data_IF_379719772802
#
_entry.id   IF_379719772802
#
_cell.length_a   1.000
_cell.length_b   1.000
_cell.length_c   1.000
_cell.angle_alpha   90.00
_cell.angle_beta   90.00
_cell.angle_gamma   90.00
#
_symmetry.space_group_name_H-M   'P 1'
#
loop_
_entity.id
_entity.type
_entity.pdbx_description
1 polymer ?
#
# COMPACT_ATOMS: atom_id res chain seq x y z
N UNK A 1 -11.34 -10.91 5.59
CA UNK A 1 -11.31 -12.17 5.82
C UNK A 1 -11.01 -12.20 4.45
N UNK A 2 -11.57 -12.14 3.54
CA UNK A 2 -11.13 -12.88 2.02
C UNK A 2 -9.69 -12.68 1.74
N UNK A 3 -9.33 -11.60 1.48
CA UNK A 3 -8.27 -10.68 1.57
C UNK A 3 -6.68 -11.01 1.92
N UNK A 4 -6.72 -12.16 3.44
CA UNK A 4 -6.25 -13.02 4.03
C UNK A 4 -5.41 -13.81 3.56
N UNK A 5 -6.04 -14.27 2.43
CA UNK A 5 -5.22 -15.43 1.64
C UNK A 5 -3.79 -14.46 1.17
N UNK A 6 -3.33 -13.40 0.57
CA UNK A 6 -2.70 -13.55 0.47
C UNK A 6 -1.34 -13.33 1.45
N UNK A 7 -1.71 -12.61 2.53
CA UNK A 7 -1.09 -12.69 3.38
C UNK A 7 -0.90 -14.27 3.73
N UNK A 8 -1.81 -15.28 3.73
CA UNK A 8 -1.40 -16.43 4.26
C UNK A 8 -0.36 -17.29 3.30
N UNK A 9 -0.41 -17.13 2.37
CA UNK A 9 0.15 -17.21 0.78
C UNK A 9 1.38 -17.06 1.12
N UNK A 10 1.76 -15.62 1.09
CA UNK A 10 3.16 -14.74 1.69
C UNK A 10 3.96 -15.71 2.71
N UNK A 11 3.13 -15.68 3.98
CA UNK A 11 3.50 -16.27 4.65
C UNK A 11 4.12 -17.86 5.00
N UNK A 12 3.23 -18.41 3.72
CA UNK A 12 3.58 -19.62 3.41
C UNK A 12 5.13 -19.87 2.64
N UNK A 13 4.94 -19.03 1.59
CA UNK A 13 6.12 -18.84 0.88
C UNK A 13 7.34 -18.22 1.13
N UNK A 14 7.59 -17.51 1.98
CA UNK A 14 8.63 -17.14 2.77
C UNK A 14 9.65 -18.74 3.85
N UNK A 15 8.39 -19.22 4.55
CA UNK A 15 8.30 -20.43 5.19
C UNK A 15 9.33 -21.00 4.46
N UNK A 16 8.52 -21.88 2.88
CA UNK A 16 9.48 -22.59 2.20
C UNK A 16 10.48 -22.21 1.80
N UNK A 17 10.76 -20.97 1.35
CA UNK A 17 12.10 -20.37 0.71
C UNK A 17 13.40 -20.12 1.63
N UNK A 18 13.04 -20.17 3.28
CA UNK A 18 14.07 -19.77 4.33
C UNK A 18 13.81 -18.73 5.05
N UNK A 19 13.23 -17.72 4.09
CA UNK A 19 13.50 -16.21 4.28
C UNK A 19 12.58 -15.70 5.22
N UNK A 20 12.92 -14.79 6.36
CA UNK A 20 12.27 -13.93 7.35
C UNK A 20 11.98 -12.72 6.56
N UNK A 21 10.82 -12.11 6.68
CA UNK A 21 10.79 -10.92 6.24
C UNK A 21 10.86 -9.57 6.98
N UNK A 22 11.43 -8.59 7.06
CA UNK A 22 12.11 -7.49 7.53
C UNK A 22 11.04 -6.44 7.78
N UNK A 23 10.77 -5.88 6.71
CA UNK A 23 9.69 -4.90 5.73
C UNK A 23 8.51 -5.77 4.83
N UNK A 24 7.17 -5.07 4.98
CA UNK A 24 6.27 -5.39 4.29
C UNK A 24 5.56 -4.35 3.62
N UNK A 25 5.26 -4.10 2.53
CA UNK A 25 4.99 -2.71 2.17
C UNK A 25 3.87 -2.68 1.12
N UNK A 26 2.73 -2.79 1.53
CA UNK A 26 1.31 -2.79 0.08
C UNK A 26 0.82 -1.34 -0.12
N UNK A 27 0.08 -1.16 -1.37
CA UNK A 27 -0.59 -0.10 -1.68
C UNK A 27 -1.86 -0.11 -0.75
N UNK A 28 -2.43 0.97 -0.71
CA UNK A 28 -3.23 1.43 0.80
C UNK A 28 -4.46 2.42 -0.21
N UNK A 29 -5.44 1.74 -0.46
CA UNK A 29 -6.90 2.62 -1.09
C UNK A 29 -7.33 2.92 0.65
N UNK A 30 -8.57 1.87 0.54
CA UNK A 30 -9.57 1.43 1.11
C UNK A 30 -9.20 1.00 2.42
N UNK A 31 -8.03 0.20 2.25
CA UNK A 31 -7.11 -0.66 3.02
C UNK A 31 -7.13 -2.02 2.94
N UNK A 32 -8.18 -2.74 2.06
CA UNK A 32 -8.51 -3.94 2.26
C UNK A 32 -7.14 -5.13 2.02
N UNK A 33 -6.68 -4.13 0.79
CA UNK A 33 -5.53 -5.27 0.37
C UNK A 33 -4.36 -5.19 1.46
N UNK A 34 -3.85 -4.24 1.85
CA UNK A 34 -2.89 -3.80 2.29
C UNK A 34 -3.21 -5.06 3.57
N UNK A 35 -4.54 -4.80 4.41
CA UNK A 35 -4.66 -5.35 5.84
C UNK A 35 -5.04 -6.91 5.86
N UNK A 36 -5.22 -7.55 4.05
CA UNK A 36 -5.10 -8.76 3.96
C UNK A 36 -3.40 -9.10 3.55
N UNK A 37 -2.84 -8.81 2.98
CA UNK A 37 -1.31 -8.81 3.19
C UNK A 37 -0.46 -9.23 4.81
N UNK A 38 -0.94 -7.84 5.28
CA UNK A 38 0.11 -7.91 6.68
C UNK A 38 -0.77 -8.45 7.70
N UNK A 39 -2.39 -9.05 7.93
CA UNK A 39 -2.76 -9.19 8.59
C UNK A 39 -2.08 -10.87 9.71
N UNK A 40 -1.68 -11.34 9.08
CA UNK A 40 -1.09 -12.82 9.57
C UNK A 40 0.16 -12.43 10.16
N UNK A 41 1.16 -11.62 9.82
CA UNK A 41 1.85 -10.60 10.31
C UNK A 41 2.18 -10.10 11.66
N UNK A 42 0.83 -9.06 11.38
CA UNK A 42 0.76 -7.97 12.57
C UNK A 42 0.07 -9.16 13.79
N UNK A 43 -0.38 -10.02 13.48
CA UNK A 43 -0.58 -11.44 14.72
C UNK A 43 0.60 -11.10 15.47
N UNK A 44 1.29 -12.07 14.32
CA UNK A 44 2.88 -12.75 15.05
C UNK A 44 3.82 -11.46 16.05
N UNK A 45 3.69 -9.87 15.38
CA UNK A 45 4.03 -9.25 15.83
C UNK A 45 3.76 -8.80 17.03
N UNK A 46 1.96 -8.45 17.08
CA UNK A 46 1.49 -8.07 18.70
C UNK A 46 1.33 -9.37 19.71
N UNK A 47 1.80 -10.97 19.25
CA UNK A 47 2.03 -11.68 19.87
C UNK A 47 3.65 -11.66 20.55
N UNK A 48 4.48 -10.63 19.92
CA UNK A 48 5.48 -10.72 20.61
C UNK A 48 6.41 -11.89 19.81
N UNK A 49 6.16 -12.43 18.82
CA UNK A 49 7.07 -13.73 17.77
C UNK A 49 7.94 -12.77 17.03
N UNK A 50 7.45 -12.04 16.36
CA UNK A 50 8.21 -11.50 15.14
C UNK A 50 8.28 -9.69 15.60
N UNK A 51 9.49 -9.19 15.19
CA UNK A 51 9.49 -8.10 14.82
C UNK A 51 9.23 -7.31 12.87
N UNK A 52 8.49 -6.78 12.42
CA UNK A 52 7.96 -6.35 11.12
C UNK A 52 7.98 -4.95 11.08
N UNK A 53 8.59 -4.54 9.95
CA UNK A 53 8.06 -2.83 9.21
C UNK A 53 7.27 -3.06 8.63
N UNK A 54 5.87 -2.46 8.74
CA UNK A 54 4.59 -2.17 7.82
C UNK A 54 4.58 -0.77 7.15
N UNK A 55 4.56 -0.83 5.89
CA UNK A 55 4.31 0.06 5.20
C UNK A 55 3.63 0.46 4.25
N UNK A 56 2.35 1.31 4.74
CA UNK A 56 1.36 1.82 3.70
C UNK A 56 1.51 2.57 2.73
N UNK A 57 1.17 2.33 1.93
CA UNK A 57 1.64 3.50 0.34
C UNK A 57 0.31 3.75 0.24
N UNK A 58 -0.10 4.94 -0.09
CA UNK A 58 -1.30 5.80 -0.48
C UNK A 58 -0.67 6.76 -1.70
N UNK A 59 -1.62 7.38 -2.66
CA UNK A 59 -1.55 8.41 -3.45
C UNK A 59 -1.36 9.58 -2.88
N UNK A 60 -0.65 10.69 -3.58
CA UNK A 60 -0.72 11.71 -2.73
C UNK A 60 -1.99 12.88 -3.05
N UNK A 61 -2.46 11.87 -3.82
CA UNK A 61 -4.00 12.98 -4.31
C UNK A 61 -5.16 12.25 -3.28
N UNK A 62 -4.75 11.09 -3.05
CA UNK A 62 -6.10 10.17 -2.04
C UNK A 62 -4.96 10.01 -0.47
N UNK A 63 -4.17 11.23 0.52
CA UNK A 63 -3.29 10.61 1.47
C UNK A 63 -4.09 10.79 2.90
N UNK A 64 -5.18 10.00 2.49
CA UNK A 64 -6.14 9.32 4.25
C UNK A 64 -5.13 9.19 5.41
N UNK A 65 -4.43 8.14 5.65
CA UNK A 65 -3.66 8.46 6.36
C UNK A 65 -2.88 9.46 7.19
N UNK A 66 -1.98 9.93 5.59
CA UNK A 66 -0.60 10.67 5.98
C UNK A 66 -1.42 12.44 6.44
N UNK A 67 -2.12 12.39 5.49
CA UNK A 67 -2.95 14.15 6.09
C UNK A 67 -4.24 13.67 6.82
N UNK A 68 -4.93 12.79 6.81
CA UNK A 68 -6.31 12.50 6.89
C UNK A 68 -6.80 12.97 8.66
N UNK A 69 -7.64 13.00 9.38
CA UNK A 69 -8.01 12.80 10.37
C UNK A 69 -8.52 11.45 11.20
N UNK A 70 -8.16 11.63 12.19
CA UNK A 70 -8.53 10.19 13.02
C UNK A 70 -9.73 10.57 13.59
N UNK A 71 -11.10 10.29 12.98
CA UNK A 71 -12.35 10.91 12.79
C UNK A 71 -13.49 9.82 12.96
N UNK A 72 -14.69 9.74 13.38
CA UNK A 72 -15.83 9.33 12.87
C UNK A 72 -16.28 9.46 11.66
N UNK A 73 -16.51 9.02 10.87
CA UNK A 73 -16.86 9.38 9.21
C UNK A 73 -17.99 8.15 8.49
N UNK A 74 -18.54 8.16 7.55
CA UNK A 74 -19.34 7.27 6.58
C UNK A 74 -18.31 6.77 5.68
N UNK A 75 -18.10 5.30 5.66
CA UNK A 75 -17.23 5.13 4.40
C UNK A 75 -17.83 5.33 2.64
N UNK A 76 -19.03 5.38 2.91
CA UNK A 76 -20.14 6.06 1.77
C UNK A 76 -20.28 7.40 1.78
N UNK A 77 -20.31 7.94 0.35
CA UNK A 77 -21.02 9.47 -0.15
C UNK A 77 -22.18 9.55 0.15
N UNK A 78 -22.65 8.41 -0.49
CA UNK A 78 -24.60 8.22 0.49
C UNK A 78 -24.93 8.40 1.99
N UNK A 79 -24.19 8.01 2.49
CA UNK A 79 -24.16 8.64 3.97
C UNK A 79 -25.22 6.86 4.81
N UNK A 80 -25.21 5.93 3.68
CA UNK A 80 -25.67 4.68 4.27
C UNK A 80 -25.35 4.31 5.46
N UNK A 81 -23.69 4.33 4.90
CA UNK A 81 -23.80 2.74 5.99
C UNK A 81 -23.22 3.44 7.54
N UNK A 82 -23.39 2.77 8.26
CA UNK A 82 -22.61 3.34 10.18
C UNK A 82 -21.54 3.68 9.94
N UNK A 83 -21.32 5.00 10.92
CA UNK A 83 -20.28 5.54 10.92
C UNK A 83 -19.36 4.93 11.93
N UNK A 84 -18.06 4.91 11.10
CA UNK A 84 -17.01 4.19 11.29
C UNK A 84 -15.73 4.96 11.72
N UNK A 85 -14.77 5.27 12.80
CA UNK A 85 -13.54 5.60 13.32
C UNK A 85 -12.43 4.95 11.91
N UNK A 86 -11.88 6.49 11.26
CA UNK A 86 -11.28 6.07 10.33
C UNK A 86 -10.47 7.18 9.89
N UNK A 87 -8.82 6.72 9.50
CA UNK A 87 -8.54 8.18 8.83
C UNK A 87 -8.99 8.77 7.87
N UNK A 88 -9.74 10.27 7.57
CA UNK A 88 -10.44 10.29 6.59
C UNK A 88 -10.03 11.81 6.33
N UNK A 89 -10.14 12.02 4.76
CA UNK A 89 -10.23 13.17 4.17
C UNK A 89 -11.67 13.71 4.31
N UNK A 90 -12.57 13.48 4.86
CA UNK A 90 -14.09 13.72 4.83
C UNK A 90 -14.88 12.39 3.48
N UNK A 91 -16.05 12.12 4.09
CA UNK A 91 -16.83 11.53 3.38
C UNK A 91 -17.24 12.22 1.15
N UNK A 92 -17.69 13.83 1.63
CA UNK A 92 -17.93 14.51 0.66
C UNK A 92 -16.19 14.90 -0.05
N UNK A 93 -15.43 14.22 0.18
CA UNK A 93 -13.96 14.58 -0.61
C UNK A 93 -14.43 13.94 -1.70
N UNK A 94 -13.67 14.77 -2.70
CA UNK A 94 -13.67 14.00 -4.53
C UNK A 94 -12.16 13.94 -4.44
N UNK A 95 -11.59 12.86 -5.05
CA UNK A 95 -10.14 12.62 -5.06
C UNK A 95 -10.09 13.67 -6.59
N UNK A 96 -8.96 13.88 -7.07
CA UNK A 96 -8.76 14.34 -8.19
C UNK A 96 -8.16 13.40 -9.29
N UNK A 97 -7.98 13.46 -10.50
CA UNK A 97 -8.27 12.37 -11.31
C UNK A 97 -6.92 11.64 -10.76
N UNK A 98 -6.87 10.33 -10.76
CA UNK A 98 -5.52 9.66 -11.18
C UNK A 98 -6.06 7.92 -11.96
N UNK A 99 -4.84 7.91 -12.00
CA UNK A 99 -4.61 6.57 -12.84
C UNK A 99 -4.87 5.11 -12.03
N UNK A 100 -4.21 5.36 -10.82
CA UNK A 100 -4.68 4.28 -9.73
C UNK A 100 -6.44 4.34 -9.32
N UNK A 101 -7.16 4.40 -10.19
CA UNK A 101 -8.44 4.52 -9.74
C UNK A 101 -8.68 3.39 -8.20
N UNK A 102 -8.18 2.26 -8.20
CA UNK A 102 -8.44 1.08 -7.09
C UNK A 102 -8.01 2.03 -6.02
N UNK A 103 -6.95 2.84 -5.46
CA UNK A 103 -6.63 3.63 -4.40
C UNK A 103 -7.71 5.17 -4.44
N UNK A 104 -8.55 5.47 -5.29
CA UNK A 104 -9.49 6.86 -4.88
C UNK A 104 -10.25 6.52 -3.74
N UNK A 105 -9.97 6.55 -2.79
CA UNK A 105 -10.77 6.74 -1.29
C UNK A 105 -11.01 7.59 -0.73
N UNK A 106 -11.70 8.23 0.15
CA UNK A 106 -12.11 9.10 1.16
C UNK A 106 -10.98 9.07 2.58
N UNK A 107 -11.66 7.43 2.54
CA UNK A 107 -11.39 7.14 4.17
C UNK A 107 -10.54 5.64 4.08
N UNK A 108 -9.72 5.36 5.41
CA UNK A 108 -9.78 4.02 5.46
C UNK A 108 -10.28 3.09 6.48
N UNK A 109 -9.70 1.78 6.15
CA UNK A 109 -10.68 0.98 6.99
C UNK A 109 -9.88 0.83 8.80
N UNK A 110 -10.88 1.03 9.25
CA UNK A 110 -10.81 1.10 10.75
C UNK A 110 -9.61 0.37 11.60
N UNK A 111 -9.51 -1.41 10.97
CA UNK A 111 -8.21 -1.64 11.16
C UNK A 111 -7.34 -1.00 11.05
N UNK A 112 -6.93 -0.54 10.02
CA UNK A 112 -5.44 -0.07 9.63
C UNK A 112 -5.50 1.07 9.93
N UNK A 113 -6.31 2.06 10.34
CA UNK A 113 -6.52 3.27 10.95
C UNK A 113 -5.85 2.95 12.30
N UNK A 114 -6.73 2.05 12.81
CA UNK A 114 -6.47 1.77 14.44
C UNK A 114 -4.64 1.58 14.81
N UNK A 115 -4.20 0.49 13.64
CA UNK A 115 -3.19 0.13 13.68
C UNK A 115 -2.13 1.32 13.35
N UNK A 116 -2.62 1.92 12.65
CA UNK A 116 -1.42 3.24 12.24
C UNK A 116 -1.35 4.28 13.60
N UNK A 117 -2.48 4.38 13.94
CA UNK A 117 -2.61 5.59 15.23
C UNK A 117 -2.19 4.85 16.77
N UNK A 118 -1.90 3.77 16.31
CA UNK A 118 -1.10 2.92 17.27
C UNK A 118 0.12 2.71 16.81
N UNK A 119 0.90 3.35 16.28
CA UNK A 119 2.30 2.90 15.43
C UNK A 119 2.39 1.97 15.35
N UNK A 120 1.53 0.69 14.93
CA UNK A 120 1.99 -0.64 14.24
C UNK A 120 2.27 -0.51 12.97
N UNK A 121 1.56 0.49 12.30
CA UNK A 121 2.05 0.68 10.57
C UNK A 121 2.91 2.09 10.71
N UNK A 122 3.56 2.30 9.23
CA UNK A 122 3.73 3.70 8.96
C UNK A 122 3.15 3.59 7.81
N UNK A 123 2.77 4.95 7.11
CA UNK A 123 2.35 5.11 6.53
C UNK A 123 3.07 6.11 5.18
N UNK A 124 2.99 6.32 3.95
CA UNK A 124 4.00 6.90 2.69
C UNK A 124 2.79 7.03 1.32
N UNK A 125 2.81 8.54 1.37
CA UNK A 125 2.08 9.23 0.34
C UNK A 125 3.27 9.35 -0.98
N UNK A 126 2.79 9.12 -2.22
CA UNK A 126 3.42 9.00 -3.28
C UNK A 126 2.59 9.60 -4.15
N UNK A 127 3.43 10.62 -5.28
CA UNK A 127 3.01 11.14 -6.25
C UNK A 127 2.94 10.10 -8.04
N UNK A 128 1.86 10.45 -8.30
CA UNK A 128 2.09 9.72 -9.51
C UNK A 128 2.55 9.47 -10.62
N UNK A 129 3.69 10.78 -10.67
CA UNK A 129 4.43 10.77 -11.47
C UNK A 129 6.03 9.68 -11.55
N UNK A 130 6.26 9.45 -9.69
CA UNK A 130 7.19 8.78 -9.09
C UNK A 130 6.41 7.60 -9.24
N UNK A 131 5.17 7.17 -9.28
CA UNK A 131 4.64 5.57 -9.18
C UNK A 131 4.54 5.22 -10.52
N UNK A 132 4.37 6.30 -11.88
CA UNK A 132 4.78 5.51 -12.91
C UNK A 132 6.43 5.23 -13.69
N UNK A 133 7.15 6.00 -12.73
CA UNK A 133 8.74 6.08 -13.04
C UNK A 133 8.80 4.78 -12.34
N UNK A 134 8.71 4.19 -11.75
CA UNK A 134 9.01 2.95 -10.65
C UNK A 134 8.96 1.54 -11.19
N UNK A 135 7.56 2.47 -11.83
CA UNK A 135 6.89 1.01 -12.41
C UNK A 135 7.52 0.93 -14.33
N UNK A 136 7.81 1.38 -14.72
CA UNK A 136 8.83 1.31 -15.97
C UNK A 136 10.08 0.40 -15.65
N UNK A 137 10.53 1.30 -14.40
CA UNK A 137 11.75 0.72 -13.59
C UNK A 137 11.57 -0.50 -13.84
N UNK A 138 10.62 -1.38 -13.00
CA UNK A 138 10.78 -2.28 -12.55
C UNK A 138 10.26 -3.44 -13.66
N UNK A 139 9.35 -2.28 -14.62
CA UNK A 139 8.67 -3.17 -15.95
C UNK A 139 10.31 -3.95 -16.86
N UNK A 140 11.08 -3.10 -16.63
CA UNK A 140 12.56 -3.14 -17.67
C UNK A 140 13.56 -4.45 -16.91
N UNK A 141 13.37 -3.93 -15.35
CA UNK A 141 14.38 -5.06 -14.89
C UNK A 141 13.46 -6.54 -14.37
N UNK A 142 12.30 -6.96 -14.21
CA UNK A 142 11.77 -7.40 -13.98
C UNK A 142 11.14 -8.54 -15.21
N UNK A 143 10.50 -7.89 -16.27
CA UNK A 143 10.18 -8.28 -17.31
C UNK A 143 8.53 -8.24 -16.76
N UNK A 144 7.65 -7.71 -16.02
CA UNK A 144 6.37 -7.19 -15.47
C UNK A 144 6.26 -6.23 -15.58
N UNK A 145 4.43 -6.15 -16.36
CA UNK A 145 4.24 -4.89 -15.86
C UNK A 145 3.38 -4.66 -15.01
N UNK A 146 3.71 -4.01 -13.88
CA UNK A 146 2.05 -3.73 -12.84
C UNK A 146 1.54 -3.04 -12.84
N UNK A 147 0.20 -3.25 -11.98
CA UNK A 147 -0.73 -1.98 -12.05
C UNK A 147 -0.40 -0.83 -11.56
N UNK A 148 -1.08 0.11 -12.13
CA UNK A 148 -0.64 1.44 -11.05
C UNK A 148 -0.77 1.45 -9.70
N UNK A 149 -1.79 0.78 -9.45
CA UNK A 149 -1.87 0.33 -7.66
C UNK A 149 -0.75 -0.12 -6.95
N UNK A 150 -0.57 -1.49 -7.87
CA UNK A 150 1.12 -1.96 -7.04
C UNK A 150 2.42 -1.17 -7.34
N UNK A 151 1.74 -0.12 -8.26
CA UNK A 151 3.44 0.63 -8.54
C UNK A 151 3.82 1.67 -7.38
N UNK A 152 2.74 1.52 -6.61
CA UNK A 152 2.83 2.40 -5.28
C UNK A 152 3.61 1.86 -4.81
N UNK A 153 3.67 0.35 -3.92
CA UNK A 153 4.19 -0.63 -3.24
C UNK A 153 5.75 -0.67 -3.88
N UNK A 154 5.73 -0.86 -5.55
CA UNK A 154 7.19 -0.94 -5.86
C UNK A 154 7.82 0.51 -5.49
N UNK A 155 7.69 1.44 -5.65
CA UNK A 155 8.07 2.67 -5.42
C UNK A 155 8.80 2.84 -4.18
N UNK A 156 8.15 2.41 -3.01
CA UNK A 156 8.03 2.56 -1.83
C UNK A 156 9.63 1.19 -1.32
N UNK A 157 9.44 0.32 -1.86
CA UNK A 157 10.84 -1.27 -2.30
C UNK A 157 11.95 -0.72 -2.68
N UNK A 158 11.73 0.13 -3.85
CA UNK A 158 13.12 0.69 -4.49
C UNK A 158 13.55 1.65 -3.04
N UNK A 159 12.61 2.68 -2.65
CA UNK A 159 12.98 3.48 -1.55
C UNK A 159 13.91 2.92 -0.05
N UNK A 160 13.09 1.73 0.01
CA UNK A 160 14.42 1.06 0.94
C UNK A 160 14.95 0.45 0.81
N UNK A 161 14.97 -0.19 -0.39
CA UNK A 161 16.27 -1.01 -0.85
C UNK A 161 17.52 0.54 -0.77
N UNK A 162 17.23 1.53 -1.54
CA UNK A 162 18.08 2.76 -1.69
C UNK A 162 18.50 2.68 0.04
N UNK A 163 17.56 2.42 0.84
CA UNK A 163 17.82 2.83 2.27
C UNK A 163 18.69 2.31 2.84
N UNK A 164 18.80 0.64 2.60
CA UNK A 164 19.19 -0.53 3.03
C UNK A 164 21.15 -0.05 2.54
N UNK A 165 20.97 0.34 1.10
CA UNK A 165 22.11 0.79 1.12
C UNK A 165 22.85 1.20 1.42
N UNK A 166 22.51 2.41 1.59
CA UNK A 166 22.85 3.93 2.39
C UNK A 166 23.54 3.19 3.77
N UNK A 167 22.58 2.79 4.67
CA UNK A 167 23.08 2.46 5.68
C UNK A 167 24.01 1.25 6.27
N UNK A 168 23.86 0.19 5.11
CA UNK A 168 24.61 -0.58 5.03
C UNK A 168 24.06 -1.65 5.86
N UNK A 169 22.46 -2.03 6.08
CA UNK A 169 21.75 -2.84 6.59
C UNK A 169 21.03 -4.04 5.34
N UNK A 170 20.99 -5.36 5.91
CA UNK A 170 20.16 -6.15 5.02
C UNK A 170 19.31 -6.68 5.53
N UNK A 171 18.13 -5.84 4.67
CA UNK A 171 16.91 -6.47 5.19
C UNK A 171 15.88 -7.34 4.16
N UNK A 172 15.39 -8.27 4.63
CA UNK A 172 14.52 -8.86 3.32
C UNK A 172 13.09 -7.64 2.99
N UNK A 173 12.52 -7.57 2.25
CA UNK A 173 11.83 -6.28 1.42
C UNK A 173 10.65 -7.11 0.93
N UNK A 174 9.38 -7.18 1.37
CA UNK A 174 8.15 -7.43 0.86
C UNK A 174 7.01 -6.72 0.44
N UNK A 175 6.95 -7.07 -0.90
CA UNK A 175 5.58 -5.53 -0.83
C UNK A 175 4.59 -6.55 -2.50
N UNK A 176 3.17 -6.36 -1.86
CA UNK A 176 2.13 -6.84 -2.71
C UNK A 176 2.10 -6.25 -4.01
N UNK A 177 2.63 -7.38 -4.78
CA UNK A 177 2.82 -7.05 -6.22
C UNK A 177 1.32 -7.45 -7.10
N UNK A 178 0.31 -6.56 -6.61
CA UNK A 178 -1.00 -7.15 -6.91
C UNK A 178 -1.77 -6.35 -8.42
N UNK A 179 -2.36 -7.05 -8.86
CA UNK A 179 -3.07 -6.68 -10.65
C UNK A 179 -1.64 -6.31 -10.96
N UNK A 180 -2.20 -6.28 -12.95
CA UNK A 180 -1.50 -6.54 -13.95
C UNK A 180 -1.53 -4.94 -14.56
N UNK A 181 -0.55 -4.21 -15.23
CA UNK A 181 -0.41 -2.99 -15.95
C UNK A 181 -1.21 -3.07 -17.35
N UNK A 182 -1.35 -4.01 -17.48
CA UNK A 182 -1.91 -4.45 -19.30
C UNK A 182 -3.63 -4.05 -19.88
N UNK A 183 -3.87 -3.41 -18.70
CA UNK A 183 -5.02 -2.79 -18.81
C UNK A 183 -5.11 -1.35 -18.83
N UNK A 184 -3.45 -1.01 -17.84
CA UNK A 184 -3.47 0.21 -18.14
C UNK A 184 -2.68 1.52 -18.84
N UNK A 185 -2.34 0.72 -20.08
CA UNK A 185 -1.29 0.80 -21.35
C UNK A 185 -2.09 2.51 -21.78
N UNK A 186 -2.71 2.86 -21.87
CA UNK A 186 -3.15 4.10 -21.91
C UNK A 186 -2.33 4.95 -20.87
N UNK A 187 -2.69 4.57 -19.69
CA UNK A 187 -1.85 5.49 -18.32
C UNK A 187 -0.57 5.64 -18.46
N UNK A 188 -0.12 4.62 -18.91
CA UNK A 188 1.61 4.09 -19.26
C UNK A 188 2.02 5.31 -20.26
N UNK A 189 1.15 5.71 -21.59
CA UNK A 189 1.18 6.51 -22.45
C UNK A 189 1.25 7.74 -21.91
N UNK A 190 0.14 8.23 -21.42
CA UNK A 190 0.32 9.42 -20.65
C UNK A 190 1.20 9.81 -19.73
N UNK A 191 1.72 8.69 -19.16
CA UNK A 191 2.68 8.62 -17.95
C UNK A 191 3.97 9.38 -18.54
N UNK A 192 4.01 8.86 -19.55
CA UNK A 192 5.47 9.52 -20.81
C UNK A 192 5.27 10.84 -20.98
N UNK A 193 3.97 11.61 -21.13
CA UNK A 193 3.70 12.87 -21.80
C UNK A 193 4.25 14.02 -20.50
N UNK A 194 4.56 13.63 -19.54
CA UNK A 194 4.63 14.63 -18.80
C UNK A 194 5.75 14.54 -17.31
N UNK A 195 7.25 13.60 -18.19
CA UNK A 195 7.99 13.14 -17.54
C UNK A 195 9.38 13.94 -18.57
#
# INVERSE_FOLDING_TARGET
>A
MHQSIIGLETQKALRNLGVKADVIIGCAGGGSNLGGLIAPFVGEKLRGEADYRFIAVEPASCPSLTRGKYAYDFCDTGKVCPLQKMYTLGCDFIPSASHAGGLRYHGMSSIISELYDQGVIEARSVRQTDVFEAAQFFARTEGILPAPESSHAIRAAIDEAKRCKETGREENIVFGLTGTGYFDMTAYQIGRAHV
#
